data_IF_416892878698
#
_entry.id   IF_416892878698
#
_cell.length_a   1.000
_cell.length_b   1.000
_cell.length_c   1.000
_cell.angle_alpha   90.00
_cell.angle_beta   90.00
_cell.angle_gamma   90.00
#
_symmetry.space_group_name_H-M   'P 1'
#
loop_
_entity.id
_entity.type
_entity.pdbx_description
1 polymer ?
#
# COMPACT_ATOMS: atom_id res chain seq x y z
N UNK A 1 14.34 36.87 -56.76
CA UNK A 1 12.21 36.98 -56.49
C UNK A 1 11.83 36.32 -55.88
N UNK A 2 11.53 36.84 -54.50
CA UNK A 2 11.16 36.23 -53.45
C UNK A 2 9.42 37.36 -53.07
N UNK A 3 8.56 36.19 -53.00
CA UNK A 3 7.99 36.39 -53.12
C UNK A 3 7.09 37.05 -51.38
N UNK A 4 7.08 37.73 -50.75
CA UNK A 4 5.79 38.54 -49.85
C UNK A 4 4.96 38.22 -49.71
N UNK A 5 4.52 37.33 -48.88
CA UNK A 5 2.79 36.98 -48.50
C UNK A 5 2.64 37.87 -47.55
N UNK A 6 1.54 39.33 -47.57
CA UNK A 6 1.29 40.00 -46.47
C UNK A 6 0.23 39.05 -45.91
N UNK A 7 0.35 38.68 -44.37
CA UNK A 7 -0.74 38.41 -43.60
C UNK A 7 -2.00 39.57 -43.29
N UNK A 8 -2.02 40.49 -43.52
CA UNK A 8 -3.09 41.72 -42.73
C UNK A 8 -4.82 41.67 -43.26
N UNK A 9 -5.30 40.02 -43.65
CA UNK A 9 -6.96 40.17 -43.57
C UNK A 9 -7.59 39.21 -42.47
N UNK A 10 -6.61 38.42 -41.77
CA UNK A 10 -7.22 38.00 -41.02
C UNK A 10 -7.68 38.19 -39.01
N UNK A 11 -6.74 39.31 -38.74
CA UNK A 11 -6.48 39.38 -37.52
C UNK A 11 -7.62 40.75 -36.62
N UNK A 12 -8.36 41.02 -37.75
CA UNK A 12 -8.99 42.39 -37.53
C UNK A 12 -10.65 41.67 -36.53
N UNK A 13 -11.24 40.62 -37.62
CA UNK A 13 -11.94 39.64 -37.06
C UNK A 13 -11.96 39.21 -35.47
N UNK A 14 -11.20 38.42 -35.10
CA UNK A 14 -10.24 38.07 -34.23
C UNK A 14 -10.58 38.95 -32.85
N UNK A 15 -9.72 39.83 -32.86
CA UNK A 15 -10.07 40.77 -32.06
C UNK A 15 -11.15 41.71 -31.49
N UNK A 16 -12.26 41.63 -32.47
CA UNK A 16 -13.84 42.22 -32.19
C UNK A 16 -14.36 41.00 -31.12
N UNK A 17 -13.97 39.93 -31.87
CA UNK A 17 -15.05 38.34 -31.15
C UNK A 17 -14.06 38.21 -29.75
N UNK A 18 -13.18 38.55 -29.21
CA UNK A 18 -12.63 38.12 -28.33
C UNK A 18 -12.93 39.43 -26.84
N UNK A 19 -13.25 40.47 -27.27
CA UNK A 19 -13.72 42.18 -26.86
C UNK A 19 -15.09 41.62 -26.67
N UNK A 20 -15.80 41.32 -27.17
CA UNK A 20 -17.39 41.02 -27.01
C UNK A 20 -17.45 39.55 -26.30
N UNK A 21 -16.84 38.50 -26.04
CA UNK A 21 -16.87 37.79 -25.07
C UNK A 21 -16.38 38.29 -23.78
N UNK A 22 -15.07 39.06 -23.43
CA UNK A 22 -14.59 39.54 -22.27
C UNK A 22 -15.98 40.38 -22.27
N UNK A 23 -16.55 40.99 -22.47
CA UNK A 23 -17.74 42.53 -22.19
C UNK A 23 -19.11 41.48 -21.60
N UNK A 24 -19.33 40.16 -22.18
CA UNK A 24 -20.14 39.74 -21.64
C UNK A 24 -19.83 38.56 -20.51
N UNK A 25 -18.60 37.65 -20.46
CA UNK A 25 -18.30 37.50 -18.97
C UNK A 25 -18.15 38.55 -17.89
N UNK A 26 -17.53 39.18 -18.34
CA UNK A 26 -17.43 40.28 -16.92
C UNK A 26 -19.50 40.76 -16.24
N UNK A 27 -20.14 40.86 -17.11
CA UNK A 27 -21.84 41.03 -16.87
C UNK A 27 -22.12 39.61 -16.23
N UNK A 28 -21.57 39.38 -16.58
CA UNK A 28 -22.05 37.57 -15.74
C UNK A 28 -21.55 37.23 -14.50
N UNK A 29 -20.74 37.91 -14.33
CA UNK A 29 -19.98 38.11 -13.13
C UNK A 29 -20.33 39.04 -12.11
N UNK A 30 -20.88 40.17 -12.43
CA UNK A 30 -21.29 41.07 -11.91
C UNK A 30 -22.90 40.76 -11.49
N UNK A 31 -23.86 40.09 -12.37
CA UNK A 31 -24.97 39.30 -11.75
C UNK A 31 -24.79 38.51 -11.11
N UNK A 32 -23.85 37.68 -11.09
CA UNK A 32 -23.63 36.40 -9.72
C UNK A 32 -23.35 36.83 -8.59
N UNK A 33 -22.50 38.24 -8.58
CA UNK A 33 -22.35 38.75 -7.00
C UNK A 33 -23.29 39.52 -6.76
N UNK A 34 -24.51 40.39 -7.38
CA UNK A 34 -25.66 40.55 -7.11
C UNK A 34 -27.03 39.93 -6.88
N UNK A 35 -26.69 38.37 -7.45
CA UNK A 35 -27.61 37.46 -6.54
C UNK A 35 -26.99 37.10 -5.84
N UNK A 36 -25.80 36.99 -5.27
CA UNK A 36 -24.98 36.42 -3.76
C UNK A 36 -25.41 37.38 -2.55
N UNK A 37 -25.38 38.55 -2.90
CA UNK A 37 -25.47 39.43 -1.94
C UNK A 37 -26.92 39.88 -1.67
N UNK A 38 -28.36 39.62 -2.72
CA UNK A 38 -29.54 39.65 -2.19
C UNK A 38 -30.08 38.40 -1.28
N UNK A 39 -29.11 37.29 -1.52
CA UNK A 39 -29.56 35.97 -0.77
C UNK A 39 -29.43 36.14 0.70
N UNK A 40 -28.27 36.86 1.05
CA UNK A 40 -27.78 37.12 2.28
C UNK A 40 -28.42 37.91 3.02
N UNK A 41 -29.29 39.14 2.33
CA UNK A 41 -29.72 39.72 3.13
C UNK A 41 -30.97 39.36 3.50
N UNK A 42 -32.10 38.47 2.71
CA UNK A 42 -32.87 38.13 2.55
C UNK A 42 -33.16 36.74 3.92
N UNK A 43 -32.12 36.49 4.61
CA UNK A 43 -31.65 34.95 5.75
C UNK A 43 -31.72 35.90 7.41
N UNK A 44 -31.44 36.69 7.06
CA UNK A 44 -31.16 37.87 8.19
C UNK A 44 -32.78 38.80 9.09
N UNK A 45 -33.83 38.17 8.53
CA UNK A 45 -35.26 38.69 9.05
C UNK A 45 -35.88 37.76 9.69
N UNK A 46 -35.71 36.77 9.91
CA UNK A 46 -36.61 35.01 10.35
C UNK A 46 -35.98 34.70 10.93
N UNK A 47 -35.52 34.97 12.68
CA UNK A 47 -34.81 33.77 13.43
C UNK A 47 -35.89 34.46 14.60
N UNK A 48 -36.57 34.09 15.04
CA UNK A 48 -37.30 33.52 16.08
C UNK A 48 -37.03 32.31 17.21
N UNK A 49 -36.21 32.93 17.83
CA UNK A 49 -35.53 31.44 18.98
C UNK A 49 -37.05 30.53 19.47
N UNK A 50 -36.76 29.56 18.88
CA UNK A 50 -36.52 28.11 19.09
C UNK A 50 -35.92 27.28 19.80
N UNK A 51 -35.59 26.73 20.65
CA UNK A 51 -34.68 26.21 21.08
C UNK A 51 -34.88 24.40 20.72
N UNK A 52 -33.52 24.55 19.50
CA UNK A 52 -33.61 23.56 18.79
C UNK A 52 -32.57 22.67 19.72
N UNK A 53 -32.76 21.34 20.23
CA UNK A 53 -32.43 20.09 20.98
C UNK A 53 -31.79 19.35 19.49
N UNK A 54 -30.62 19.46 18.98
CA UNK A 54 -29.68 19.48 17.88
C UNK A 54 -29.03 18.43 19.05
N UNK A 55 -29.86 16.86 18.94
CA UNK A 55 -29.25 15.88 18.79
C UNK A 55 -28.20 15.71 17.73
N UNK A 56 -27.18 15.92 17.87
CA UNK A 56 -25.64 15.61 17.03
C UNK A 56 -26.35 13.85 17.49
N UNK A 57 -26.40 13.10 16.34
CA UNK A 57 -25.55 12.00 16.12
C UNK A 57 -24.23 11.70 16.50
N UNK A 58 -23.63 12.10 17.54
CA UNK A 58 -22.00 11.53 17.48
C UNK A 58 -22.39 10.41 16.79
N UNK A 59 -21.49 9.84 15.60
CA UNK A 59 -21.11 9.17 14.76
C UNK A 59 -20.43 7.81 15.98
N UNK A 60 -21.17 6.31 16.45
CA UNK A 60 -20.19 6.19 17.57
C UNK A 60 -18.91 5.89 16.67
N UNK A 61 -17.88 5.97 17.62
CA UNK A 61 -16.64 5.33 17.16
C UNK A 61 -16.56 4.24 17.23
N UNK A 62 -15.80 3.70 16.05
CA UNK A 62 -16.66 2.06 16.17
C UNK A 62 -15.46 1.53 17.35
N UNK A 63 -16.15 1.07 18.24
CA UNK A 63 -14.77 -0.03 19.76
C UNK A 63 -13.50 -0.63 19.06
N UNK A 64 -12.85 -0.39 19.39
CA UNK A 64 -11.90 -1.26 18.95
C UNK A 64 -11.40 -2.10 19.90
N UNK A 65 -12.23 -3.03 18.83
CA UNK A 65 -11.92 -4.51 19.15
C UNK A 65 -10.43 -5.40 18.62
N UNK A 66 -10.01 -5.92 20.05
CA UNK A 66 -8.57 -6.43 20.16
C UNK A 66 -8.62 -7.33 19.19
N UNK A 67 -7.75 -8.17 18.26
CA UNK A 67 -8.24 -9.37 17.70
C UNK A 67 -7.75 -10.66 19.15
N UNK A 68 -8.49 -11.77 19.08
CA UNK A 68 -7.91 -12.74 19.85
C UNK A 68 -6.62 -13.31 19.23
N UNK A 69 -5.44 -13.45 19.99
CA UNK A 69 -4.21 -14.18 19.45
C UNK A 69 -4.33 -15.26 20.12
N UNK A 70 -4.52 -16.48 19.19
CA UNK A 70 -4.16 -18.22 19.84
C UNK A 70 -3.19 -17.99 20.85
N UNK A 71 -3.06 -18.74 21.81
CA UNK A 71 -1.86 -18.93 22.74
C UNK A 71 -0.80 -19.48 21.80
N UNK A 72 0.26 -18.88 22.66
CA UNK A 72 1.61 -19.82 22.03
C UNK A 72 1.51 -21.11 22.47
N UNK A 73 2.35 -21.45 20.97
CA UNK A 73 2.47 -23.37 20.83
C UNK A 73 4.13 -23.40 20.22
N UNK A 74 4.94 -24.19 21.50
CA UNK A 74 5.82 -24.67 21.14
C UNK A 74 6.35 -25.03 19.43
N UNK A 75 5.65 -25.77 18.88
CA UNK A 75 5.47 -25.91 17.43
C UNK A 75 5.49 -25.05 16.48
N UNK A 76 5.03 -23.96 16.61
CA UNK A 76 4.45 -22.47 16.22
C UNK A 76 6.00 -21.73 15.31
N UNK A 77 5.25 -21.23 14.33
CA UNK A 77 6.58 -20.06 13.31
C UNK A 77 7.14 -19.81 14.81
N UNK A 78 8.60 -19.20 14.67
CA UNK A 78 9.48 -18.43 14.65
C UNK A 78 9.53 -17.14 14.05
N UNK A 79 9.01 -15.66 14.60
CA UNK A 79 9.38 -14.64 14.23
C UNK A 79 10.38 -13.90 15.30
N UNK A 80 11.43 -13.26 14.38
CA UNK A 80 12.65 -12.73 15.14
C UNK A 80 12.00 -10.94 15.02
N UNK A 81 12.44 -10.06 16.01
CA UNK A 81 12.21 -8.98 16.64
C UNK A 81 13.75 -7.94 17.10
N UNK A 82 13.68 -7.22 16.39
CA UNK A 82 14.43 -6.04 17.13
C UNK A 82 13.81 -4.78 17.33
N UNK A 83 13.86 -4.33 17.70
CA UNK A 83 14.20 -2.82 18.10
C UNK A 83 15.12 -1.69 17.77
N UNK A 84 16.00 -2.18 16.87
CA UNK A 84 16.91 -1.69 15.86
C UNK A 84 16.33 -1.64 14.66
N UNK A 85 15.55 -0.14 14.10
CA UNK A 85 15.48 0.44 12.68
C UNK A 85 16.48 1.20 12.33
N UNK A 86 17.61 0.13 12.10
CA UNK A 86 18.73 0.96 11.79
C UNK A 86 18.84 -0.07 10.02
N UNK A 87 19.96 -0.20 8.87
CA UNK A 87 20.31 -0.95 7.53
C UNK A 87 21.07 -2.20 8.25
N UNK A 88 21.56 -2.01 9.90
CA UNK A 88 22.28 -3.07 10.50
C UNK A 88 21.32 -3.96 11.49
N UNK A 89 20.33 -3.47 11.66
CA UNK A 89 18.99 -3.87 12.36
C UNK A 89 18.28 -5.29 11.33
N UNK A 90 18.03 -4.67 9.97
CA UNK A 90 17.16 -5.44 8.85
C UNK A 90 18.36 -6.72 8.58
N UNK A 91 19.42 -6.08 8.43
CA UNK A 91 20.32 -7.19 8.20
C UNK A 91 20.78 -8.28 9.35
N UNK A 92 20.55 -8.02 10.44
CA UNK A 92 20.57 -9.03 11.76
C UNK A 92 19.09 -10.04 11.70
N UNK A 93 17.94 -9.51 11.58
CA UNK A 93 17.06 -9.94 11.47
C UNK A 93 17.08 -10.90 10.18
N UNK A 94 17.19 -10.60 9.03
CA UNK A 94 17.47 -11.54 8.36
C UNK A 94 18.33 -12.66 8.91
N UNK A 95 19.47 -12.21 9.02
CA UNK A 95 20.51 -13.54 8.95
C UNK A 95 19.60 -14.15 10.84
N UNK A 96 19.08 -13.41 11.00
CA UNK A 96 18.52 -14.58 12.27
C UNK A 96 17.39 -15.87 11.73
N UNK A 97 16.84 -15.51 10.25
CA UNK A 97 15.93 -16.85 9.98
C UNK A 97 16.72 -17.57 9.43
N UNK A 98 18.13 -17.66 9.36
CA UNK A 98 19.24 -18.78 8.94
C UNK A 98 18.54 -19.23 7.67
N UNK A 99 17.99 -18.45 6.62
CA UNK A 99 18.13 -18.92 5.17
C UNK A 99 18.66 -18.54 4.64
N UNK A 100 19.54 -19.17 4.00
CA UNK A 100 20.67 -18.04 2.81
C UNK A 100 19.97 -17.61 1.21
N UNK A 101 19.69 -16.39 1.26
CA UNK A 101 19.37 -16.40 -0.24
C UNK A 101 20.37 -16.82 -1.17
N UNK A 102 20.13 -17.52 -2.04
CA UNK A 102 20.97 -18.29 -3.17
C UNK A 102 19.78 -18.02 -4.96
N UNK A 103 20.75 -17.93 -5.68
CA UNK A 103 20.36 -17.60 -6.95
C UNK A 103 19.78 -15.98 -7.15
N UNK A 104 18.88 -15.93 -8.05
CA UNK A 104 18.58 -14.45 -8.62
C UNK A 104 17.68 -14.57 -7.64
N UNK A 105 18.32 -12.96 -6.09
CA UNK A 105 17.04 -12.69 -5.54
C UNK A 105 16.40 -11.69 -5.70
N UNK A 106 15.31 -11.34 -5.52
CA UNK A 106 14.29 -10.21 -5.97
C UNK A 106 13.89 -10.07 -4.28
N UNK A 107 13.88 -8.61 -4.02
CA UNK A 107 13.67 -8.30 -3.01
C UNK A 107 12.67 -7.04 -3.19
N UNK A 108 11.51 -7.94 -2.63
CA UNK A 108 9.92 -6.94 -2.57
C UNK A 108 9.83 -5.74 -2.36
N UNK A 109 9.91 -4.83 -2.25
CA UNK A 109 9.33 -3.17 -2.02
C UNK A 109 8.45 -2.89 -2.20
N UNK A 110 7.87 -1.58 -1.76
CA UNK A 110 7.09 -0.42 -2.45
C UNK A 110 7.78 0.73 -2.35
N UNK A 111 7.96 1.22 -3.46
CA UNK A 111 8.81 2.27 -3.38
C UNK A 111 8.08 3.77 -3.63
N UNK A 112 7.20 3.65 -3.02
CA UNK A 112 6.29 4.80 -2.67
C UNK A 112 5.81 5.43 -4.19
N UNK A 113 4.26 6.11 -3.45
CA UNK A 113 3.51 7.41 -4.96
C UNK A 113 4.47 8.59 -4.92
N UNK A 114 5.02 8.84 -3.60
CA UNK A 114 5.59 10.20 -4.47
C UNK A 114 6.30 10.43 -3.05
N UNK A 115 7.40 11.47 -3.23
CA UNK A 115 8.54 11.74 -2.21
C UNK A 115 8.14 12.37 -1.01
N UNK A 116 6.90 12.26 -0.50
CA UNK A 116 6.50 12.25 0.80
C UNK A 116 5.34 11.26 1.21
N UNK A 117 5.15 10.05 0.67
CA UNK A 117 5.15 9.10 0.87
C UNK A 117 6.12 8.19 1.90
N UNK A 118 5.47 7.76 2.84
CA UNK A 118 6.32 7.20 3.95
C UNK A 118 6.74 5.72 3.80
N UNK A 119 7.31 5.62 2.42
CA UNK A 119 7.51 4.11 1.76
C UNK A 119 9.17 4.35 2.48
N UNK A 120 9.84 3.02 2.76
CA UNK A 120 11.20 2.45 3.48
C UNK A 120 11.94 3.38 2.49
N UNK A 121 13.37 4.41 2.81
CA UNK A 121 14.02 4.66 2.35
C UNK A 121 15.02 4.04 2.25
N UNK A 122 15.97 4.42 0.86
CA UNK A 122 17.19 3.68 0.31
C UNK A 122 17.80 2.94 1.06
N UNK A 123 18.30 3.90 1.81
CA UNK A 123 19.45 4.19 2.92
C UNK A 123 19.09 2.93 3.94
N UNK A 124 17.99 2.81 4.70
CA UNK A 124 17.49 1.76 5.33
C UNK A 124 17.38 0.42 4.91
N UNK A 125 17.19 0.28 3.66
CA UNK A 125 17.49 -1.30 3.02
C UNK A 125 18.53 -1.37 1.90
N UNK A 126 19.45 -0.36 2.25
CA UNK A 126 20.64 -0.64 1.17
C UNK A 126 21.46 -1.73 1.70
N UNK A 127 21.76 -2.02 3.14
CA UNK A 127 23.04 -2.90 3.66
C UNK A 127 22.43 -4.64 3.27
N UNK A 128 21.04 -4.74 3.29
CA UNK A 128 20.22 -5.71 3.26
C UNK A 128 20.62 -6.18 1.72
N UNK A 129 20.05 -5.43 0.87
CA UNK A 129 19.92 -5.04 -1.03
C UNK A 129 21.28 -6.10 -0.94
N UNK A 130 22.57 -4.72 -0.86
CA UNK A 130 23.63 -5.23 -1.41
C UNK A 130 24.01 -6.26 -0.74
N UNK A 131 23.90 -6.93 0.37
CA UNK A 131 24.72 -8.14 1.43
C UNK A 131 24.00 -9.44 0.60
N UNK A 132 22.89 -9.53 -0.32
CA UNK A 132 21.91 -10.53 -1.29
C UNK A 132 22.20 -10.59 -2.57
N UNK A 133 23.34 -9.08 -2.95
CA UNK A 133 23.13 -9.19 -4.24
C UNK A 133 21.85 -9.20 -5.10
N UNK A 134 20.35 -8.72 -4.24
CA UNK A 134 19.48 -8.40 -4.57
C UNK A 134 19.36 -7.59 -5.94
N UNK A 135 17.90 -7.62 -6.57
CA UNK A 135 17.66 -7.19 -7.17
C UNK A 135 16.20 -6.45 -6.61
N UNK A 136 15.75 -5.29 -6.61
CA UNK A 136 14.34 -4.58 -6.22
C UNK A 136 13.48 -4.65 -6.74
N UNK A 137 12.56 -5.21 -6.85
CA UNK A 137 11.06 -5.68 -7.78
C UNK A 137 9.77 -5.18 -7.10
N UNK A 138 9.36 -4.34 -8.12
CA UNK A 138 7.95 -4.02 -7.93
C UNK A 138 6.94 -4.43 -9.43
N UNK A 139 5.43 -4.04 -9.16
CA UNK A 139 4.99 -4.07 -10.43
C UNK A 139 3.75 -2.78 -10.64
N UNK A 140 3.93 -2.53 -11.67
CA UNK A 140 3.20 -1.23 -11.43
C UNK A 140 1.83 -0.89 -10.81
N UNK A 141 1.24 0.04 -11.17
CA UNK A 141 -0.53 -0.05 -10.14
C UNK A 141 -1.50 0.59 -11.33
N UNK A 142 -2.50 -0.35 -10.33
CA UNK A 142 -3.87 -0.43 -11.43
C UNK A 142 -4.30 1.25 -11.69
N UNK A 143 -3.97 2.24 -10.96
CA UNK A 143 -4.95 3.14 -10.72
C UNK A 143 -3.94 4.66 -11.61
N UNK A 144 -4.46 5.44 -11.44
CA UNK A 144 -3.50 6.86 -12.59
C UNK A 144 -2.33 7.26 -11.01
N UNK A 145 -1.23 7.39 -11.94
CA UNK A 145 -0.26 8.29 -10.66
C UNK A 145 1.18 7.68 -11.38
N UNK A 146 2.21 8.57 -10.32
CA UNK A 146 3.59 8.10 -11.01
C UNK A 146 4.19 6.73 -11.22
N UNK A 147 3.40 5.60 -10.94
CA UNK A 147 3.41 4.20 -11.08
C UNK A 147 2.90 3.62 -11.64
N UNK A 148 1.53 4.14 -12.80
CA UNK A 148 0.62 3.55 -13.64
C UNK A 148 1.23 2.87 -14.89
N UNK A 149 2.58 3.17 -15.16
CA UNK A 149 3.40 3.26 -16.72
C UNK A 149 4.58 2.67 -15.98
N UNK A 150 5.03 1.45 -16.75
CA UNK A 150 6.37 1.30 -16.45
C UNK A 150 7.75 2.67 -16.35
N UNK A 151 7.72 3.60 -17.47
CA UNK A 151 8.31 4.52 -17.92
C UNK A 151 8.10 5.61 -16.54
N UNK A 152 7.07 5.84 -16.24
CA UNK A 152 6.64 6.85 -14.62
C UNK A 152 7.19 5.87 -13.95
N UNK A 153 6.84 4.77 -13.55
CA UNK A 153 7.78 3.93 -12.27
C UNK A 153 8.75 3.94 -12.37
N UNK A 154 9.68 3.65 -13.55
CA UNK A 154 11.49 3.82 -13.57
C UNK A 154 11.57 5.08 -13.50
N UNK A 155 11.18 6.42 -13.73
CA UNK A 155 10.94 7.62 -13.25
C UNK A 155 11.06 8.05 -11.56
N UNK A 156 10.24 7.31 -11.21
CA UNK A 156 9.93 7.56 -9.85
C UNK A 156 10.73 6.79 -8.49
N UNK A 157 11.14 6.11 -9.14
CA UNK A 157 12.25 4.82 -8.50
C UNK A 157 13.15 5.84 -8.75
N UNK A 158 13.99 6.73 -9.45
CA UNK A 158 15.07 7.19 -10.08
C UNK A 158 15.17 8.28 -9.30
N UNK A 159 14.23 9.03 -9.08
CA UNK A 159 13.97 10.48 -8.26
C UNK A 159 14.21 9.90 -6.60
N UNK A 160 13.85 8.72 -5.82
CA UNK A 160 13.93 8.35 -4.90
C UNK A 160 15.60 7.91 -4.37
N UNK A 161 15.74 7.18 -5.07
CA UNK A 161 17.52 7.11 -5.36
C UNK A 161 17.50 5.51 -4.99
N UNK A 162 16.53 4.61 -5.65
CA UNK A 162 17.06 3.38 -4.91
C UNK A 162 17.72 2.65 -6.04
N UNK A 163 18.02 3.38 -7.31
CA UNK A 163 18.93 3.18 -8.62
C UNK A 163 20.19 3.45 -8.07
N UNK A 164 20.59 4.15 -7.15
CA UNK A 164 21.75 4.39 -6.27
C UNK A 164 22.50 2.67 -5.43
N UNK A 165 21.19 2.20 -5.16
CA UNK A 165 21.84 0.70 -4.32
C UNK A 165 21.37 -0.37 -4.47
N UNK A 166 20.69 -0.35 -6.19
CA UNK A 166 20.64 -1.61 -6.55
C UNK A 166 19.77 -1.56 -7.98
N UNK A 167 19.89 -2.19 -8.71
CA UNK A 167 18.86 -2.70 -10.06
C UNK A 167 17.84 -2.83 -9.84
N UNK A 168 16.65 -2.18 -10.78
CA UNK A 168 15.73 -1.79 -9.93
C UNK A 168 14.42 -2.54 -11.12
N UNK A 169 13.43 -3.65 -11.06
CA UNK A 169 12.88 -4.74 -12.02
C UNK A 169 11.48 -4.03 -11.70
N UNK A 170 11.01 -3.52 -12.77
CA UNK A 170 9.34 -3.60 -13.27
C UNK A 170 8.85 -5.19 -13.65
N UNK A 171 8.30 -5.71 -12.65
CA UNK A 171 8.28 -7.13 -13.33
C UNK A 171 6.76 -7.57 -14.23
N UNK A 172 5.87 -6.25 -14.10
CA UNK A 172 4.89 -6.63 -14.67
C UNK A 172 5.16 -5.99 -16.71
N UNK A 173 6.51 -4.69 -16.59
CA UNK A 173 6.97 -4.32 -17.60
C UNK A 173 7.08 -4.75 -19.06
N UNK A 174 7.17 -6.43 -19.46
CA UNK A 174 7.12 -6.76 -20.44
C UNK A 174 6.40 -8.17 -20.38
N UNK A 175 5.05 -7.93 -19.31
CA UNK A 175 3.73 -9.21 -19.62
C UNK A 175 3.55 -9.50 -18.32
N UNK A 176 2.82 -10.17 -18.34
CA UNK A 176 1.88 -11.27 -17.18
C UNK A 176 2.05 -12.80 -17.59
N UNK A 177 2.21 -13.06 -16.10
CA UNK A 177 1.97 -14.57 -15.81
C UNK A 177 0.88 -15.26 -15.40
N UNK A 178 0.39 -15.93 -15.31
CA UNK A 178 -0.85 -16.65 -14.27
C UNK A 178 -0.36 -17.70 -14.17
N UNK A 179 0.01 -17.55 -12.26
CA UNK A 179 0.51 -18.76 -11.23
C UNK A 179 -1.18 -19.32 -10.85
N UNK A 180 -1.04 -21.28 -10.75
CA UNK A 180 -2.43 -21.30 -10.10
C UNK A 180 -2.33 -20.98 -8.63
N UNK A 181 -3.36 -21.19 -8.41
CA UNK A 181 -3.94 -20.95 -6.79
C UNK A 181 -4.57 -22.29 -6.19
N UNK A 182 -4.35 -22.09 -4.90
CA UNK A 182 -4.98 -23.32 -4.31
C UNK A 182 -6.07 -23.38 -3.64
N UNK A 183 -6.61 -22.21 -3.10
CA UNK A 183 -8.14 -21.50 -3.06
C UNK A 183 -8.33 -20.52 -3.67
N UNK A 184 -9.27 -21.57 -4.69
CA UNK A 184 -9.86 -21.03 -6.28
C UNK A 184 -11.97 -20.32 -5.78
N UNK A 185 -11.76 -20.37 -4.47
CA UNK A 185 -13.40 -19.33 -3.59
C UNK A 185 -13.39 -18.39 -4.72
N UNK A 186 -12.25 -17.53 -5.24
CA UNK A 186 -13.14 -15.78 -5.65
C UNK A 186 -11.73 -15.86 -6.70
N UNK A 187 -10.85 -15.95 -6.87
CA UNK A 187 -9.94 -16.02 -8.10
C UNK A 187 -9.67 -17.55 -8.19
N UNK A 188 -9.44 -17.62 -9.82
CA UNK A 188 -8.99 -19.01 -10.58
C UNK A 188 -7.47 -19.03 -10.76
N UNK A 189 -6.29 -18.24 -10.65
CA UNK A 189 -5.43 -18.01 -10.88
C UNK A 189 -5.18 -16.74 -10.34
N UNK A 190 -3.70 -16.05 -9.90
CA UNK A 190 -2.75 -15.11 -9.58
C UNK A 190 -1.93 -14.37 -11.12
N UNK A 191 -2.59 -13.33 -11.25
CA UNK A 191 -1.84 -12.40 -12.12
C UNK A 191 -1.08 -12.03 -12.07
N UNK A 192 0.82 -12.03 -12.16
CA UNK A 192 1.45 -11.52 -11.53
C UNK A 192 2.36 -10.92 -12.48
N UNK A 193 3.33 -10.47 -12.63
CA UNK A 193 4.39 -9.51 -13.62
C UNK A 193 5.16 -10.64 -13.88
N UNK A 194 5.15 -10.81 -15.35
CA UNK A 194 5.81 -12.02 -16.04
C UNK A 194 7.66 -11.83 -15.71
N UNK A 195 8.06 -11.03 -15.30
CA UNK A 195 9.51 -11.58 -14.14
C UNK A 195 9.32 -12.14 -13.59
N UNK A 196 8.38 -12.31 -12.61
CA UNK A 196 8.78 -13.14 -11.16
C UNK A 196 8.94 -14.71 -11.79
N UNK A 197 9.47 -14.98 -12.75
CA UNK A 197 9.88 -16.57 -13.52
C UNK A 197 11.52 -16.50 -13.14
N UNK A 198 11.91 -15.18 -13.06
CA UNK A 198 13.58 -14.98 -13.31
C UNK A 198 13.97 -14.80 -12.24
N UNK A 199 13.77 -15.42 -10.57
CA UNK A 199 13.82 -15.35 -9.51
C UNK A 199 13.78 -16.58 -9.01
N UNK A 200 14.93 -16.90 -8.03
CA UNK A 200 15.16 -18.12 -7.29
C UNK A 200 14.50 -18.16 -5.85
N UNK A 201 15.09 -17.04 -5.75
CA UNK A 201 14.51 -16.61 -4.09
C UNK A 201 13.85 -15.03 -3.96
N UNK A 202 13.08 -14.84 -2.76
CA UNK A 202 12.42 -13.84 -2.72
C UNK A 202 12.74 -12.80 -1.10
N UNK A 203 13.36 -11.85 -1.32
CA UNK A 203 13.02 -11.28 0.27
C UNK A 203 11.96 -10.06 0.54
N UNK A 204 10.52 -10.47 0.66
CA UNK A 204 9.53 -10.06 0.77
C UNK A 204 9.65 -9.20 1.98
N UNK A 205 10.01 -7.66 1.99
CA UNK A 205 10.68 -6.48 2.81
C UNK A 205 9.44 -5.98 2.85
N UNK A 206 8.32 -5.87 3.11
CA UNK A 206 7.35 -4.95 3.51
C UNK A 206 7.79 -3.73 4.79
N UNK A 207 6.92 -2.64 4.23
CA UNK A 207 7.00 -1.48 5.24
C UNK A 207 5.63 -1.74 6.16
N UNK A 208 5.18 -2.32 7.60
CA UNK A 208 3.94 -1.97 7.83
C UNK A 208 3.26 -0.72 7.99
N UNK A 209 2.13 -0.66 7.94
CA UNK A 209 1.38 0.77 7.78
C UNK A 209 0.07 0.33 7.62
N UNK A 210 -1.16 1.48 7.59
CA UNK A 210 -2.62 1.23 7.64
C UNK A 210 -2.59 1.11 6.18
N UNK A 211 -4.10 1.26 5.31
CA UNK A 211 -4.08 0.87 4.45
C UNK A 211 -5.91 1.07 4.23
N UNK A 212 -5.58 1.66 3.34
CA UNK A 212 -7.54 2.61 3.23
C UNK A 212 -8.15 1.43 2.68
N UNK A 213 -7.76 0.52 1.45
CA UNK A 213 -9.01 -0.69 1.37
C UNK A 213 -8.59 -2.18 2.39
N UNK A 214 -7.08 -2.59 2.71
CA UNK A 214 -7.22 -3.80 3.09
C UNK A 214 -7.18 -3.43 4.53
N UNK A 215 -7.18 -2.20 5.61
CA UNK A 215 -7.14 -2.23 6.82
C UNK A 215 -5.60 -1.81 7.17
N UNK A 216 -4.52 -2.75 6.89
CA UNK A 216 -3.27 -2.42 6.91
C UNK A 216 -2.68 -3.12 5.55
N UNK A 217 -1.38 -2.67 5.44
CA UNK A 217 -0.48 -3.76 4.57
C UNK A 217 1.08 -3.89 5.10
N UNK A 218 1.08 -4.90 5.12
CA UNK A 218 2.55 -6.09 5.76
C UNK A 218 2.83 -7.05 4.78
N UNK A 219 3.51 -7.90 4.97
CA UNK A 219 4.01 -8.76 3.72
C UNK A 219 2.95 -9.52 3.33
N UNK A 220 1.93 -10.17 3.40
CA UNK A 220 0.78 -10.34 2.79
C UNK A 220 0.33 -9.81 1.56
N UNK A 221 0.06 -8.35 1.99
CA UNK A 221 -0.45 -6.95 0.89
C UNK A 221 0.87 -7.49 0.14
N UNK A 222 2.27 -7.19 0.23
CA UNK A 222 3.26 -6.62 -0.48
C UNK A 222 3.90 -7.95 -1.46
N UNK A 223 3.18 -9.18 -0.74
CA UNK A 223 3.33 -10.38 -1.87
C UNK A 223 1.94 -10.63 -2.86
N UNK A 224 0.61 -10.26 -2.54
CA UNK A 224 -0.28 -10.28 -3.00
C UNK A 224 -0.23 -9.36 -4.15
N UNK A 225 -1.48 -7.92 -3.77
CA UNK A 225 -1.13 -6.81 -4.41
C UNK A 225 0.44 -6.37 -4.84
N UNK A 226 1.06 -6.48 -4.74
CA UNK A 226 2.11 -5.70 -4.28
C UNK A 226 3.38 -6.71 -6.22
N UNK A 227 3.09 -7.91 -5.83
CA UNK A 227 3.52 -8.66 -6.59
C UNK A 227 2.79 -9.14 -8.16
N UNK A 228 1.45 -8.81 -8.13
CA UNK A 228 0.42 -8.79 -9.19
C UNK A 228 1.09 -7.59 -10.32
N UNK A 229 0.82 -7.83 -11.45
CA UNK A 229 0.52 -6.97 -12.53
C UNK A 229 -0.43 -6.05 -12.23
N UNK A 230 -0.51 -5.08 -13.32
CA UNK A 230 -1.97 -3.74 -13.25
C UNK A 230 -3.30 -4.61 -13.18
N UNK A 231 -3.20 -6.04 -13.81
CA UNK A 231 -4.53 -6.51 -14.61
C UNK A 231 -4.82 -7.59 -13.11
N UNK A 232 -3.95 -7.98 -12.53
CA UNK A 232 -3.75 -9.13 -11.34
C UNK A 232 -4.17 -8.28 -10.38
N UNK A 233 -4.23 -7.03 -10.18
CA UNK A 233 -4.43 -5.94 -8.97
C UNK A 233 -5.90 -6.46 -9.32
N UNK A 234 -6.53 -5.75 -10.29
CA UNK A 234 -7.98 -5.06 -10.52
C UNK A 234 -8.71 -7.00 -10.33
N UNK A 235 -7.96 -8.15 -10.34
CA UNK A 235 -8.83 -8.84 -10.53
C UNK A 235 -8.90 -9.51 -8.50
N UNK A 236 -8.03 -9.44 -8.33
CA UNK A 236 -7.76 -9.59 -6.55
C UNK A 236 -8.95 -8.65 -5.82
N UNK A 237 -8.56 -6.88 -6.21
CA UNK A 237 -9.70 -6.56 -5.30
C UNK A 237 -10.68 -6.04 -6.46
N UNK A 238 -11.17 -7.11 -7.16
CA UNK A 238 -12.78 -7.18 -7.71
C UNK A 238 -12.89 -8.32 -7.22
N UNK A 239 -12.32 -9.24 -6.17
CA UNK A 239 -12.71 -10.80 -5.63
C UNK A 239 -12.98 -11.35 -6.85
N UNK A 240 -12.14 -11.21 -7.85
CA UNK A 240 -12.20 -12.75 -9.10
C UNK A 240 -13.03 -11.93 -10.13
N UNK A 241 -13.51 -10.95 -10.24
CA UNK A 241 -14.82 -10.47 -11.26
C UNK A 241 -14.52 -9.47 -12.60
N UNK A 242 -12.95 -9.01 -12.15
CA UNK A 242 -12.83 -8.00 -13.35
C UNK A 242 -11.52 -8.02 -13.24
N UNK A 243 -10.14 -8.14 -14.44
CA UNK A 243 -9.56 -7.89 -14.33
C UNK A 243 -8.99 -6.31 -15.36
N UNK A 244 -10.45 -5.39 -15.63
CA UNK A 244 -9.98 -4.27 -16.43
C UNK A 244 -10.69 -2.88 -15.69
N UNK A 245 -11.60 -3.32 -14.73
CA UNK A 245 -12.10 -2.62 -13.77
C UNK A 245 -12.49 -2.73 -12.53
N UNK A 246 -11.65 -1.47 -11.63
CA UNK A 246 -11.76 -1.47 -10.54
C UNK A 246 -13.27 -1.87 -9.76
N UNK A 247 -13.13 -2.58 -8.50
CA UNK A 247 -14.38 -3.04 -8.01
C UNK A 247 -14.19 -3.00 -6.77
N UNK A 248 -14.61 -2.71 -5.72
CA UNK A 248 -14.17 -2.71 -4.31
C UNK A 248 -15.85 -3.04 -3.49
N UNK A 249 -16.87 -3.77 -3.71
CA UNK A 249 -17.89 -3.73 -3.32
C UNK A 249 -18.29 -4.87 -2.23
N UNK A 250 -17.12 -5.49 -2.18
CA UNK A 250 -17.22 -6.58 -1.62
C UNK A 250 -15.40 -7.10 -0.33
N UNK A 251 -15.84 -6.55 0.65
CA UNK A 251 -14.72 -6.38 1.63
C UNK A 251 -13.70 -7.66 1.74
N UNK A 252 -14.68 -8.65 2.32
CA UNK A 252 -14.24 -10.17 2.75
C UNK A 252 -13.99 -10.78 1.55
N UNK A 253 -14.72 -10.79 0.62
CA UNK A 253 -13.91 -11.26 -0.95
C UNK A 253 -12.32 -10.55 -1.31
N UNK A 254 -12.46 -9.81 -1.04
CA UNK A 254 -11.38 -8.98 -1.65
C UNK A 254 -10.23 -9.39 -0.17
N UNK A 255 -10.12 -9.48 0.59
CA UNK A 255 -8.99 -9.78 1.49
C UNK A 255 -9.03 -11.28 1.66
N UNK A 256 -9.92 -12.16 1.11
CA UNK A 256 -10.08 -13.15 0.91
C UNK A 256 -9.44 -13.78 -0.31
N UNK A 257 -9.34 -12.86 -1.02
CA UNK A 257 -8.55 -13.21 -2.89
C UNK A 257 -7.10 -13.19 -2.40
N UNK A 258 -6.65 -11.63 -1.76
CA UNK A 258 -5.08 -11.18 -1.51
C UNK A 258 -4.72 -12.44 -0.62
N UNK A 259 -5.56 -13.04 0.64
CA UNK A 259 -4.67 -14.31 0.88
C UNK A 259 -4.41 -15.41 -0.20
N UNK A 260 -5.82 -15.60 -1.09
CA UNK A 260 -5.31 -16.72 -1.97
C UNK A 260 -4.24 -16.36 -2.88
N UNK A 261 -4.31 -15.23 -3.56
CA UNK A 261 -3.01 -14.55 -4.21
C UNK A 261 -1.47 -14.75 -3.50
N UNK A 262 -1.55 -14.22 -2.12
CA UNK A 262 -0.58 -14.42 -1.39
C UNK A 262 0.29 -16.15 -1.14
N UNK A 263 -0.83 -16.74 -1.00
CA UNK A 263 -0.66 -18.12 -0.91
C UNK A 263 -0.08 -18.66 -2.36
N UNK A 264 -0.44 -18.28 -3.48
CA UNK A 264 -0.06 -18.52 -4.84
C UNK A 264 1.45 -18.19 -5.03
N UNK A 265 1.82 -17.20 -5.05
CA UNK A 265 3.29 -16.21 -4.90
C UNK A 265 3.90 -17.15 -3.99
N UNK A 266 3.48 -17.53 -2.10
CA UNK A 266 4.38 -18.60 -1.52
C UNK A 266 4.55 -20.11 -2.34
N UNK A 267 3.67 -20.23 -2.30
CA UNK A 267 3.57 -21.84 -3.16
C UNK A 267 4.65 -21.91 -4.66
N UNK A 268 4.51 -20.50 -5.30
CA UNK A 268 5.46 -20.84 -6.33
C UNK A 268 7.13 -20.28 -5.79
N UNK A 269 7.26 -19.79 -4.84
CA UNK A 269 8.51 -19.67 -4.11
C UNK A 269 9.08 -21.47 -3.79
N UNK A 270 8.24 -22.20 -2.84
CA UNK A 270 8.09 -22.97 -2.17
C UNK A 270 8.48 -24.39 -3.15
N UNK A 271 8.75 -23.84 -4.74
CA UNK A 271 8.90 -25.30 -5.75
C UNK A 271 10.60 -25.67 -5.36
N UNK A 272 11.28 -26.91 -5.94
CA UNK A 272 12.48 -26.92 -6.12
C UNK A 272 13.45 -25.88 -6.50
N UNK A 273 14.59 -26.08 -5.77
CA UNK A 273 15.59 -24.70 -6.07
C UNK A 273 15.21 -23.37 -5.84
N UNK A 274 13.68 -22.62 -5.17
CA UNK A 274 12.91 -21.57 -5.11
C UNK A 274 12.68 -21.42 -3.52
N UNK A 275 12.91 -20.15 -2.87
CA UNK A 275 12.36 -19.78 -1.93
C UNK A 275 12.20 -18.43 -1.16
N UNK A 276 11.40 -18.25 -0.35
CA UNK A 276 10.94 -16.90 0.00
C UNK A 276 10.88 -16.73 1.99
N UNK A 277 11.72 -15.44 2.10
CA UNK A 277 11.59 -15.04 3.45
C UNK A 277 10.61 -13.75 3.48
N UNK A 278 10.34 -13.63 4.69
CA UNK A 278 9.16 -12.40 4.94
C UNK A 278 10.11 -11.26 5.73
N UNK A 279 9.38 -10.07 6.10
CA UNK A 279 10.13 -8.72 6.93
C UNK A 279 9.20 -7.62 6.97
N UNK A 280 8.76 -8.10 7.63
CA UNK A 280 8.30 -6.41 8.21
C UNK A 280 8.73 -5.31 9.01
N UNK A 281 8.89 -4.05 8.52
CA UNK A 281 9.42 -2.58 8.87
C UNK A 281 8.96 -1.93 9.77
N UNK A 282 8.10 -1.88 11.07
CA UNK A 282 7.40 -1.06 11.74
C UNK A 282 7.82 0.45 12.16
N UNK A 283 8.22 1.09 11.19
CA UNK A 283 8.48 2.63 11.06
C UNK A 283 7.65 3.84 10.22
N UNK A 284 7.49 4.87 10.85
CA UNK A 284 7.12 5.46 10.49
C UNK A 284 5.47 5.24 9.63
N UNK A 285 4.94 4.45 10.62
CA UNK A 285 3.17 4.39 10.55
C UNK A 285 2.40 4.58 10.13
N UNK A 286 1.88 5.24 9.17
CA UNK A 286 0.69 5.93 8.92
C UNK A 286 -0.43 4.73 8.85
N UNK A 287 -2.06 6.20 9.15
CA UNK A 287 -2.78 5.05 8.65
C UNK A 287 -3.08 4.80 7.02
N UNK A 288 -2.36 5.56 6.88
CA UNK A 288 -2.37 5.71 4.61
C UNK A 288 -1.19 4.87 4.24
N UNK A 289 -1.24 4.55 3.37
CA UNK A 289 -0.75 3.41 2.59
C UNK A 289 0.55 4.45 2.19
N UNK A 290 1.65 3.64 1.00
CA UNK A 290 2.87 4.29 0.48
C UNK A 290 2.15 4.60 -1.12
N UNK A 291 0.90 3.47 -1.42
CA UNK A 291 0.23 4.25 -2.14
C UNK A 291 -0.24 5.26 -2.62
N UNK A 292 -0.05 6.08 -1.35
CA UNK A 292 -0.59 7.53 -1.54
C UNK A 292 0.14 8.33 -1.50
N UNK A 293 -0.26 9.97 -2.11
CA UNK A 293 0.69 10.26 -2.54
C UNK A 293 1.08 11.77 -1.45
N UNK A 294 0.30 11.66 -0.54
CA UNK A 294 -0.32 12.48 0.10
C UNK A 294 -0.81 12.49 1.92
N UNK A 295 0.01 11.13 2.23
CA UNK A 295 -0.50 10.50 3.45
C UNK A 295 -0.51 11.30 4.45
N UNK A 296 -1.25 10.82 5.41
CA UNK A 296 -1.83 11.34 7.02
C UNK A 296 -0.14 11.36 7.64
N UNK A 297 0.17 12.13 8.28
CA UNK A 297 1.85 11.75 9.12
C UNK A 297 1.70 10.49 10.02
N UNK A 298 2.74 10.16 9.95
CA UNK A 298 3.13 8.90 11.15
C UNK A 298 2.37 9.61 12.46
N UNK A 299 1.66 8.91 13.56
CA UNK A 299 1.17 8.98 14.60
C UNK A 299 2.08 7.72 15.67
N UNK A 300 1.58 6.81 15.20
CA UNK A 300 2.36 6.09 16.07
C UNK A 300 3.84 5.82 16.28
N UNK A 301 4.72 5.03 17.87
CA UNK A 301 5.79 5.17 17.58
C UNK A 301 6.11 4.14 16.59
N UNK A 302 7.49 3.93 16.25
CA UNK A 302 8.23 2.99 15.10
C UNK A 302 8.40 1.78 16.66
N UNK A 303 7.66 0.51 15.73
CA UNK A 303 8.31 -0.58 17.04
C UNK A 303 9.30 -1.21 16.88
N UNK A 304 10.00 -1.98 15.23
CA UNK A 304 10.50 -2.40 15.42
C UNK A 304 11.26 -2.90 13.95
N UNK A 305 11.48 -4.53 13.85
CA UNK A 305 11.91 -5.02 12.42
C UNK A 305 11.32 -6.51 12.83
N UNK A 306 10.60 -6.84 12.11
CA UNK A 306 10.24 -8.02 12.25
C UNK A 306 10.35 -9.17 11.39
N UNK A 307 10.94 -10.03 11.29
CA UNK A 307 11.49 -11.37 10.22
C UNK A 307 10.38 -13.24 10.57
N UNK A 308 10.30 -13.28 9.60
CA UNK A 308 9.70 -14.87 9.84
C UNK A 308 9.82 -15.96 8.45
N UNK A 309 9.83 -16.80 8.41
CA UNK A 309 9.43 -17.75 7.09
C UNK A 309 8.18 -18.41 7.15
N UNK A 310 7.33 -17.52 7.71
CA UNK A 310 5.62 -17.78 7.70
C UNK A 310 5.58 -16.06 7.74
N UNK A 311 4.39 -16.32 6.27
CA UNK A 311 4.30 -14.68 6.50
C UNK A 311 2.99 -14.66 7.40
N UNK A 312 1.82 -15.44 7.47
CA UNK A 312 1.02 -15.13 8.55
C UNK A 312 1.39 -15.18 9.98
N UNK A 313 2.43 -15.59 10.42
CA UNK A 313 2.80 -15.40 11.80
C UNK A 313 3.60 -14.32 12.01
N UNK A 314 4.07 -13.62 10.87
CA UNK A 314 4.64 -12.27 10.63
C UNK A 314 3.70 -11.47 10.86
N UNK A 315 2.71 -11.17 9.90
CA UNK A 315 1.80 -9.90 9.76
C UNK A 315 0.73 -10.13 10.92
N UNK A 316 0.51 -11.28 11.91
CA UNK A 316 -0.05 -11.41 13.19
C UNK A 316 0.54 -10.96 14.23
N UNK A 317 2.09 -11.08 14.30
CA UNK A 317 3.06 -10.38 15.07
C UNK A 317 2.74 -9.13 15.01
N UNK A 318 2.85 -8.35 14.19
CA UNK A 318 2.72 -6.88 13.64
C UNK A 318 1.36 -6.41 14.13
N UNK A 319 0.62 -7.47 13.81
CA UNK A 319 -1.02 -6.49 14.63
C UNK A 319 -1.34 -6.39 16.05
N UNK A 320 -0.63 -7.45 16.37
CA UNK A 320 -0.26 -7.79 17.88
C UNK A 320 -0.16 -6.67 18.41
N UNK A 321 1.00 -6.12 17.91
CA UNK A 321 1.90 -5.03 18.35
C UNK A 321 1.24 -3.86 18.43
N UNK A 322 0.97 -3.65 17.04
CA UNK A 322 -0.35 -2.45 17.29
C UNK A 322 -1.70 -2.19 17.73
N UNK A 323 -1.84 -3.60 17.99
CA UNK A 323 -2.82 -3.37 18.96
C UNK A 323 -2.92 -3.83 21.33
N UNK A 324 -1.30 -4.17 20.90
CA UNK A 324 -1.28 -4.32 22.35
C UNK A 324 -0.55 -3.16 22.89
N UNK A 325 -0.20 -2.33 21.65
CA UNK A 325 0.39 -0.93 22.07
C UNK A 325 -0.51 -0.09 22.63
N UNK A 326 0.35 0.85 23.80
CA UNK A 326 -0.46 1.72 24.74
C UNK A 326 0.50 2.78 24.62
N UNK A 327 0.70 3.67 24.79
CA UNK A 327 1.53 5.09 24.75
C UNK A 327 1.52 5.74 26.14
N UNK A 328 2.21 6.82 26.60
CA UNK A 328 1.49 7.43 27.78
C UNK A 328 0.87 8.23 28.02
N UNK A 329 0.15 9.05 26.36
CA UNK A 329 -0.74 9.58 25.96
C UNK A 329 -2.02 9.26 25.61
N UNK A 330 -2.11 7.99 25.72
CA UNK A 330 -2.82 6.98 25.07
C UNK A 330 -3.75 6.71 23.72
N UNK A 331 -3.07 7.31 22.69
CA UNK A 331 -3.81 7.17 22.02
C UNK A 331 -3.54 7.28 20.55
N UNK A 332 -1.95 7.20 20.50
CA UNK A 332 -0.99 7.21 19.22
C UNK A 332 -1.24 6.02 18.25
N UNK A 333 -1.75 4.79 18.62
CA UNK A 333 -2.33 4.14 17.82
C UNK A 333 -3.54 3.81 17.35
N UNK A 334 -4.54 4.64 17.74
CA UNK A 334 -6.05 4.22 18.02
C UNK A 334 -6.49 4.59 16.65
N UNK A 335 -5.94 5.80 15.97
CA UNK A 335 -6.38 5.74 14.36
C UNK A 335 -5.84 4.96 13.34
N UNK A 336 -4.80 3.99 13.71
CA UNK A 336 -4.23 2.82 12.81
C UNK A 336 -5.05 1.75 13.51
N UNK A 337 -5.29 1.44 14.35
CA UNK A 337 -6.28 0.11 14.89
C UNK A 337 -7.35 0.34 14.61
N UNK A 338 -8.30 1.37 14.58
CA UNK A 338 -9.45 2.44 14.35
C UNK A 338 -9.44 1.31 12.48
N UNK A 339 -8.78 2.11 12.01
CA UNK A 339 -8.28 1.48 10.39
C UNK A 339 -8.54 0.38 10.01
N UNK A 340 -7.97 -0.50 11.20
CA UNK A 340 -7.79 -1.92 10.57
C UNK A 340 -9.32 -2.38 10.67
N UNK A 341 -9.89 -1.92 11.94
CA UNK A 341 -10.95 -2.58 12.80
C UNK A 341 -12.19 -2.52 11.49
N UNK A 342 -11.89 -1.10 10.93
CA UNK A 342 -13.12 -0.97 9.86
C UNK A 342 -12.93 -1.35 8.59
N UNK A 343 -11.64 -1.95 8.30
CA UNK A 343 -11.65 -2.16 6.97
C UNK A 343 -11.42 -3.95 7.18
N UNK A 344 -12.13 -4.51 8.55
CA UNK A 344 -12.16 -6.14 8.26
C UNK A 344 -10.66 -6.39 8.61
N UNK A 345 -9.48 -5.56 8.83
CA UNK A 345 -8.14 -5.81 8.19
C UNK A 345 -7.71 -7.06 8.88
N UNK A 346 -7.76 -7.86 9.97
CA UNK A 346 -7.39 -8.87 10.66
C UNK A 346 -7.81 -10.09 9.85
N UNK A 347 -8.74 -10.32 9.14
CA UNK A 347 -9.42 -11.38 8.22
C UNK A 347 -8.68 -11.68 7.55
N UNK A 348 -7.44 -10.99 6.96
CA UNK A 348 -6.94 -11.82 5.95
C UNK A 348 -5.94 -12.78 6.23
N UNK A 349 -5.16 -12.43 8.07
CA UNK A 349 -4.50 -13.43 8.58
C UNK A 349 -5.67 -14.66 9.37
N UNK A 350 -6.75 -14.15 9.53
CA UNK A 350 -7.56 -15.57 9.31
C UNK A 350 -7.69 -16.33 8.44
N UNK A 351 -7.85 -15.90 7.31
CA UNK A 351 -8.44 -16.55 6.29
C UNK A 351 -7.08 -17.41 5.31
N UNK A 352 -5.71 -16.75 5.59
CA UNK A 352 -4.59 -17.10 5.33
C UNK A 352 -4.49 -18.14 6.32
N UNK A 353 -4.70 -18.18 7.32
CA UNK A 353 -4.32 -19.37 8.03
C UNK A 353 -5.39 -20.36 8.13
N UNK A 354 -6.55 -20.20 7.30
CA UNK A 354 -7.80 -21.10 7.17
C UNK A 354 -7.38 -22.11 5.87
N UNK A 355 -6.64 -20.76 5.09
CA UNK A 355 -6.80 -22.19 3.78
C UNK A 355 -5.62 -22.48 3.77
N UNK A 356 -4.00 -22.60 4.72
CA UNK A 356 -2.89 -22.85 5.14
C UNK A 356 -1.57 -22.69 4.60
N UNK A 357 -1.52 -21.15 4.37
CA UNK A 357 -0.74 -20.47 4.22
C UNK A 357 0.76 -20.57 5.15
N UNK A 358 -0.08 -20.43 6.63
CA UNK A 358 0.63 -20.48 7.75
C UNK A 358 -0.12 -20.22 8.78
N UNK A 359 0.46 -19.75 9.82
CA UNK A 359 -0.08 -19.86 11.23
C UNK A 359 -0.41 -18.42 11.46
N UNK A 360 -0.80 -18.20 12.39
CA UNK A 360 -1.61 -17.29 13.50
C UNK A 360 -1.17 -17.13 14.75
N UNK A 361 -0.57 -18.54 14.99
CA UNK A 361 0.19 -19.07 16.37
C UNK A 361 1.56 -18.61 16.03
N UNK A 362 2.17 -18.33 16.77
CA UNK A 362 4.02 -17.92 16.65
C UNK A 362 4.68 -17.37 18.08
N UNK A 363 5.76 -17.82 18.29
CA UNK A 363 7.30 -17.66 18.84
C UNK A 363 7.77 -16.58 18.47
N UNK A 364 7.79 -15.05 19.71
CA UNK A 364 8.74 -14.37 19.54
C UNK A 364 9.96 -14.44 19.74
N UNK A 365 11.44 -13.90 19.63
CA UNK A 365 12.76 -14.00 19.78
C UNK A 365 13.05 -12.50 19.51
N UNK A 366 13.24 -11.93 20.18
CA UNK A 366 14.16 -11.03 20.64
C UNK A 366 15.60 -11.20 20.34
N UNK A 367 15.83 -10.50 19.51
CA UNK A 367 17.46 -10.51 19.03
C UNK A 367 18.38 -9.15 19.74
N UNK A 368 17.64 -8.59 20.75
CA UNK A 368 18.35 -7.31 21.09
C UNK A 368 19.39 -6.90 22.09
N UNK A 369 19.35 -8.38 22.43
CA UNK A 369 20.31 -8.66 23.65
C UNK A 369 21.27 -9.57 23.57
N UNK A 370 21.95 -10.13 22.06
CA UNK A 370 23.17 -11.48 22.02
C UNK A 370 23.99 -10.32 21.45
#
# INVERSE_FOLDING_TARGET
MINEITYDGIILPFLIIFARLNHNLMKLTRLFSCFLILSVLLCASKCKEQPSKTQGSEEAVPEIVVPSTPAPDPAAPTVYFTSDISAEGIVRVFDALGVPASGRVAVKISTGESARSNHLRPELIKNLVQKVNGTLVECNTAYGGNRSTTEKHLKAIEERGYNDIATVDIMDSEGTLDIPVSDSKWIKYDRVGSHLQNYDFMINLAHFKGHAMGGFGGVLKNQSIGVASSEGKLYIHSAGRSTTRWMSDNQDGFLESMAAAAQAVHNYFKQEGKDIVYINVMNNMSVDCDCDGNPASPKVKDMGVLASTDPVALDQACLDLVFGHTDSTGDDAKPLQQRINRQHGTHITEYAEEIGLGSRKYNIVNIDGD
#
